data_IF_569152453545
#
_entry.id   IF_569152453545
#
_cell.length_a   1.000
_cell.length_b   1.000
_cell.length_c   1.000
_cell.angle_alpha   90.00
_cell.angle_beta   90.00
_cell.angle_gamma   90.00
#
_symmetry.space_group_name_H-M   'P 1'
#
loop_
_entity.id
_entity.type
_entity.pdbx_description
1 polymer ?
#
# COMPACT_ATOMS: atom_id res chain seq x y z
N UNK A 1 18.86 -7.53 -18.06
CA UNK A 1 19.53 -7.51 -16.73
C UNK A 1 18.47 -7.19 -15.57
N UNK A 2 18.45 -8.15 -14.65
CA UNK A 2 17.72 -7.91 -13.66
C UNK A 2 18.14 -7.28 -12.15
N UNK A 3 17.60 -6.40 -11.38
CA UNK A 3 18.27 -5.86 -10.20
C UNK A 3 17.09 -5.67 -8.95
N UNK A 4 17.19 -5.46 -7.69
CA UNK A 4 16.59 -4.93 -6.88
C UNK A 4 17.31 -4.44 -5.60
N UNK A 5 16.65 -3.17 -5.38
CA UNK A 5 17.29 -2.38 -4.17
C UNK A 5 16.14 -2.55 -2.67
N UNK A 6 16.72 -2.89 -1.86
CA UNK A 6 16.52 -2.72 -0.38
C UNK A 6 16.62 -1.73 0.52
N UNK A 7 15.46 -0.86 0.95
CA UNK A 7 15.43 -0.09 2.18
C UNK A 7 14.45 -0.13 3.56
N UNK A 8 15.19 0.40 4.09
CA UNK A 8 14.58 0.69 5.24
C UNK A 8 13.47 2.32 5.94
N UNK A 9 12.42 2.23 5.17
CA UNK A 9 12.10 3.90 5.29
C UNK A 9 11.59 3.74 6.67
N UNK A 10 11.31 5.08 6.90
CA UNK A 10 10.67 5.66 7.52
C UNK A 10 9.50 4.64 8.58
N UNK A 11 8.52 3.79 7.31
CA UNK A 11 7.25 3.35 7.71
C UNK A 11 7.41 2.04 7.07
N UNK A 12 8.09 1.69 7.15
CA UNK A 12 9.07 0.06 6.87
C UNK A 12 9.61 -0.41 6.01
N UNK A 13 9.32 -1.56 5.23
CA UNK A 13 10.24 -2.48 3.96
C UNK A 13 9.58 -1.82 2.64
N UNK A 14 11.02 -1.29 1.61
CA UNK A 14 11.09 -0.60 0.77
C UNK A 14 11.82 -1.70 -0.08
N UNK A 15 11.08 -1.98 -1.27
CA UNK A 15 12.42 -2.54 -2.20
C UNK A 15 11.62 -1.47 -4.10
N UNK A 16 12.75 -1.82 -4.40
CA UNK A 16 12.38 -1.29 -5.80
C UNK A 16 13.15 -2.39 -6.61
N UNK A 17 12.76 -2.80 -7.66
CA UNK A 17 12.71 -3.73 -8.64
C UNK A 17 12.83 -3.39 -10.12
N UNK A 18 13.72 -3.68 -10.81
CA UNK A 18 13.86 -3.15 -12.49
C UNK A 18 14.42 -4.40 -13.37
N UNK A 19 14.39 -4.20 -14.37
CA UNK A 19 14.55 -5.01 -15.50
C UNK A 19 15.36 -4.42 -16.77
N UNK A 20 16.05 -4.31 -17.44
CA UNK A 20 16.90 -3.35 -18.43
C UNK A 20 16.68 -4.26 -19.73
N UNK A 21 16.48 -3.64 -20.73
CA UNK A 21 16.70 -4.82 -22.16
C UNK A 21 16.86 -3.53 -23.10
N UNK A 22 17.69 -3.85 -23.85
CA UNK A 22 18.19 -3.14 -24.81
C UNK A 22 18.49 -1.44 -24.68
N UNK A 23 19.29 -1.32 -23.06
CA UNK A 23 19.53 -0.30 -22.44
C UNK A 23 18.68 0.56 -22.00
N UNK A 24 17.27 0.05 -21.97
CA UNK A 24 16.38 0.72 -21.19
C UNK A 24 15.39 -0.08 -20.41
N UNK A 25 14.53 0.71 -19.49
CA UNK A 25 13.81 -0.06 -18.57
C UNK A 25 13.22 -0.72 -19.01
N UNK A 26 12.80 -2.49 -19.33
CA UNK A 26 11.55 -2.98 -19.94
C UNK A 26 10.81 -2.61 -18.17
N UNK A 27 10.82 -2.98 -17.17
CA UNK A 27 10.02 -3.02 -16.19
C UNK A 27 10.37 -2.30 -14.73
N UNK A 28 9.51 -1.41 -14.04
CA UNK A 28 10.08 -0.83 -12.95
C UNK A 28 8.46 -1.38 -11.65
N UNK A 29 8.86 -1.57 -10.68
CA UNK A 29 8.34 -1.75 -9.90
C UNK A 29 8.44 -1.66 -8.41
N UNK A 30 7.97 -0.97 -7.23
CA UNK A 30 8.31 -0.48 -6.48
C UNK A 30 7.00 -1.13 -5.41
N UNK A 31 7.71 -2.15 -4.33
CA UNK A 31 6.96 -2.89 -3.50
C UNK A 31 7.16 -1.39 -1.86
N UNK A 32 6.17 -1.20 -1.67
CA UNK A 32 6.28 0.11 -0.85
C UNK A 32 5.41 -0.14 0.39
N UNK A 33 6.34 0.60 1.75
CA UNK A 33 6.27 -0.05 2.99
C UNK A 33 4.05 -0.11 3.15
N UNK A 34 3.56 1.31 2.69
CA UNK A 34 2.20 1.45 3.08
C UNK A 34 1.66 0.77 2.24
N UNK A 35 2.35 0.19 1.05
CA UNK A 35 1.47 -1.16 0.12
C UNK A 35 1.57 -2.26 1.09
N UNK A 36 2.28 -2.56 1.50
CA UNK A 36 2.00 -4.10 2.71
C UNK A 36 0.90 -3.47 4.13
N UNK A 37 0.99 -2.56 4.39
CA UNK A 37 -0.23 -2.02 5.85
C UNK A 37 -1.35 -1.97 5.50
N UNK A 38 -1.69 -1.00 3.97
CA UNK A 38 -2.58 -0.83 3.65
C UNK A 38 -3.40 -1.15 2.65
N UNK A 39 -2.61 -2.67 2.30
CA UNK A 39 -3.51 -3.79 0.79
C UNK A 39 -4.69 -3.99 1.36
N UNK A 40 -5.20 -3.83 0.06
CA UNK A 40 -7.06 -5.09 0.58
C UNK A 40 -6.35 -6.49 0.75
N UNK A 41 -7.54 -6.92 0.94
CA UNK A 41 -7.88 -8.47 0.76
C UNK A 41 -6.91 -8.72 -0.50
N UNK A 42 -6.05 -10.24 -0.31
CA UNK A 42 -5.03 -10.91 -1.06
C UNK A 42 -6.37 -11.35 -1.60
N UNK A 43 -5.53 -12.30 -2.73
CA UNK A 43 -6.52 -13.05 -3.41
C UNK A 43 -7.17 -14.26 -2.92
N UNK A 44 -6.64 -14.69 -2.08
CA UNK A 44 -7.27 -15.74 -0.57
C UNK A 44 -8.03 -14.99 0.10
N UNK A 45 -8.37 -13.71 0.28
CA UNK A 45 -9.57 -13.04 1.07
C UNK A 45 -8.89 -12.57 2.66
N UNK A 46 -7.89 -12.60 2.64
CA UNK A 46 -6.61 -12.50 4.50
C UNK A 46 -6.84 -11.27 4.59
N UNK A 47 -6.83 -10.53 5.06
CA UNK A 47 -7.36 -9.16 5.49
C UNK A 47 -5.41 -8.43 5.76
N UNK A 48 -5.29 -7.53 5.34
CA UNK A 48 -4.41 -6.58 5.92
C UNK A 48 -4.02 -5.93 7.49
N UNK A 49 -2.48 -5.93 7.31
CA UNK A 49 -2.52 -5.01 9.05
C UNK A 49 -3.62 -3.87 9.16
N UNK A 50 -3.96 -2.79 8.33
CA UNK A 50 -4.72 -2.19 8.36
C UNK A 50 -5.90 -2.86 8.69
N UNK A 51 -6.45 -3.50 8.14
CA UNK A 51 -7.67 -4.32 8.92
C UNK A 51 -7.95 -4.93 9.50
N UNK A 52 -6.64 -5.58 10.07
CA UNK A 52 -6.88 -6.46 11.30
C UNK A 52 -6.78 -5.98 12.25
N UNK A 53 -5.81 -4.94 12.27
CA UNK A 53 -5.82 -3.34 13.17
C UNK A 53 -6.71 -3.17 13.74
N UNK A 54 -7.84 -2.66 12.88
CA UNK A 54 -9.31 -2.71 13.25
C UNK A 54 -10.29 -3.73 13.75
N UNK A 55 -9.89 -4.64 13.78
CA UNK A 55 -11.02 -5.76 14.52
C UNK A 55 -11.20 -5.73 16.07
N UNK A 56 -12.18 -5.23 16.29
CA UNK A 56 -12.99 -5.42 17.86
C UNK A 56 -12.65 -4.47 18.68
N UNK A 57 -12.39 -3.21 17.78
CA UNK A 57 -12.10 -1.88 17.88
C UNK A 57 -13.21 -0.72 18.63
N UNK A 58 -13.04 -0.69 20.22
CA UNK A 58 -14.39 -0.13 20.98
C UNK A 58 -14.47 1.45 20.34
N UNK A 59 -15.86 1.77 19.48
CA UNK A 59 -15.95 2.70 19.01
C UNK A 59 -17.09 3.57 19.86
N UNK A 60 -16.73 4.39 20.68
CA UNK A 60 -17.55 5.45 21.38
C UNK A 60 -18.81 6.32 20.84
N UNK A 61 -18.39 6.91 19.22
CA UNK A 61 -19.10 7.47 19.07
C UNK A 61 -19.04 7.16 17.39
N UNK A 62 -20.12 6.31 16.57
CA UNK A 62 -19.72 5.89 15.20
C UNK A 62 -20.01 7.17 14.28
N UNK A 63 -20.43 8.30 14.48
CA UNK A 63 -20.12 9.42 13.52
C UNK A 63 -19.05 9.89 13.84
N UNK A 64 -18.54 9.33 15.06
CA UNK A 64 -16.93 10.66 15.20
C UNK A 64 -16.23 9.23 15.62
N UNK A 65 -15.41 8.51 14.68
CA UNK A 65 -14.72 7.40 14.76
C UNK A 65 -13.30 7.47 15.17
N UNK A 66 -13.18 7.98 16.04
CA UNK A 66 -11.41 8.93 16.94
C UNK A 66 -10.72 8.23 17.27
N UNK A 67 -11.25 6.42 17.13
CA UNK A 67 -10.38 5.33 17.69
C UNK A 67 -9.77 4.52 16.97
N UNK A 68 -10.91 4.72 15.26
CA UNK A 68 -10.48 4.35 13.98
C UNK A 68 -9.19 5.06 13.58
N UNK A 69 -9.17 6.17 13.86
CA UNK A 69 -8.28 7.35 13.15
C UNK A 69 -6.91 6.93 13.76
N UNK A 70 -7.24 6.88 15.15
CA UNK A 70 -6.24 6.43 16.04
C UNK A 70 -5.01 5.42 15.89
N UNK A 71 -5.93 4.43 15.50
CA UNK A 71 -5.37 3.05 15.30
C UNK A 71 -4.50 3.57 13.75
N UNK A 72 -5.33 4.09 12.86
CA UNK A 72 -4.70 3.85 11.28
C UNK A 72 -3.53 5.16 11.23
N UNK A 73 -3.56 5.87 12.34
CA UNK A 73 -2.31 7.11 12.35
C UNK A 73 -1.10 6.52 13.06
N UNK A 74 -1.70 5.37 13.82
CA UNK A 74 -0.25 4.86 14.48
C UNK A 74 0.85 3.84 13.33
N UNK A 75 -0.04 3.91 12.44
CA UNK A 75 1.10 3.13 10.81
C UNK A 75 1.77 4.43 10.12
N UNK A 76 1.53 6.11 10.13
CA UNK A 76 1.90 6.70 9.48
C UNK A 76 1.43 6.54 8.28
N UNK A 77 0.20 6.52 8.11
CA UNK A 77 -0.19 5.72 6.55
C UNK A 77 0.43 7.37 5.33
N UNK A 78 1.02 6.68 4.32
CA UNK A 78 1.46 7.41 3.14
C UNK A 78 0.91 7.17 1.80
N UNK A 79 -0.60 7.26 1.30
CA UNK A 79 -1.04 6.79 0.30
C UNK A 79 -0.70 7.55 -0.90
N UNK A 80 0.03 8.37 -1.25
CA UNK A 80 0.90 8.57 -2.20
C UNK A 80 1.77 7.62 -2.91
N UNK A 81 2.82 6.80 -1.19
CA UNK A 81 3.49 6.12 -1.29
C UNK A 81 2.81 5.03 -1.52
N UNK A 82 1.84 4.10 -1.35
CA UNK A 82 1.01 2.86 -1.44
C UNK A 82 0.29 2.51 -2.82
N UNK A 83 0.38 3.69 -3.65
CA UNK A 83 -0.63 3.43 -4.78
C UNK A 83 0.67 3.97 -5.97
N UNK A 84 1.50 5.04 -5.69
CA UNK A 84 2.42 5.44 -6.61
C UNK A 84 2.18 5.25 -8.23
N UNK A 85 0.68 4.78 -8.54
CA UNK A 85 0.60 4.64 -10.31
C UNK A 85 0.21 5.99 -10.69
N UNK A 86 0.64 6.47 -11.51
CA UNK A 86 0.58 7.75 -12.64
C UNK A 86 -0.08 7.17 -13.83
N UNK A 87 -1.28 7.59 -14.06
CA UNK A 87 -1.77 7.82 -15.66
C UNK A 87 -1.65 9.24 -16.37
N UNK A 88 -1.02 9.47 -17.86
CA UNK A 88 -1.20 10.67 -18.13
C UNK A 88 -2.64 10.78 -19.01
N UNK A 89 -3.00 9.60 -19.34
CA UNK A 89 -4.13 9.59 -20.72
C UNK A 89 -5.50 9.57 -19.51
N UNK A 90 -5.85 9.60 -18.17
CA UNK A 90 -6.99 9.55 -17.82
C UNK A 90 -7.57 8.50 -17.82
N UNK A 91 -6.79 6.89 -17.99
CA UNK A 91 -7.24 6.06 -18.17
C UNK A 91 -7.70 5.14 -16.94
N UNK A 92 -8.70 4.26 -16.94
CA UNK A 92 -8.88 3.73 -15.18
C UNK A 92 -7.66 2.63 -15.35
N UNK A 93 -6.94 2.61 -14.11
CA UNK A 93 -5.61 1.58 -14.31
C UNK A 93 -5.59 0.79 -13.30
N UNK A 94 -7.07 0.49 -12.15
CA UNK A 94 -7.20 -0.85 -11.41
C UNK A 94 -8.66 -0.33 -10.82
N UNK A 95 -9.67 -1.26 -10.82
CA UNK A 95 -10.70 -1.43 -10.17
C UNK A 95 -10.35 -2.48 -9.11
N UNK A 96 -11.23 -2.05 -7.88
CA UNK A 96 -11.13 -2.88 -6.55
C UNK A 96 -12.01 -2.63 -5.76
N UNK A 97 -12.99 -3.60 -5.41
CA UNK A 97 -14.29 -3.52 -4.61
C UNK A 97 -14.13 -4.17 -3.45
N UNK A 98 -14.27 -2.89 -2.60
CA UNK A 98 -14.85 -2.83 -1.52
C UNK A 98 -15.82 -3.63 -1.05
N UNK A 99 -16.41 -4.46 -0.14
CA UNK A 99 -17.36 -5.05 0.79
C UNK A 99 -17.59 -4.14 1.71
#
# INVERSE_FOLDING_TARGET
>A
MEGVGFHAAPRGALSHWVVIEDAKIKNYQAVVPSTWNAGPRDADGQIGPYESSLLDTPIADPEKPLEVLRTIHSFDPCIACAIHMVDTEQKEIVKVKAL
#
